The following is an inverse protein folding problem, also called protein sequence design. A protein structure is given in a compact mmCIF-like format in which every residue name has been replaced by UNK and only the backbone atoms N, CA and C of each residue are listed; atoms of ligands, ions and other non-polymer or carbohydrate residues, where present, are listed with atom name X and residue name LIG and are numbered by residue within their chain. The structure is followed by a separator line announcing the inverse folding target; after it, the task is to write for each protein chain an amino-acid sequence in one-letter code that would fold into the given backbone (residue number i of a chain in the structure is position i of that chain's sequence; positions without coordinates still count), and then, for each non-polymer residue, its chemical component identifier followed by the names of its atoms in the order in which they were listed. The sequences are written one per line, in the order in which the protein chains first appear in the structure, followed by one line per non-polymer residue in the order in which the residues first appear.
data_IF_761388376619
#
_entry.id   IF_761388376619
#
_cell.length_a   1.000
_cell.length_b   1.000
_cell.length_c   1.000
_cell.angle_alpha   90.00
_cell.angle_beta   90.00
_cell.angle_gamma   90.00
#
_symmetry.space_group_name_H-M   'P 1'
#
loop_
_entity.id
_entity.type
_entity.pdbx_description
1 polymer ?
#
# COMPACT_ATOMS: atom_id res chain seq x y z
N UNK A 1 -27.10 25.64 -42.41
CA UNK A 1 -25.36 25.62 -42.08
C UNK A 1 -25.87 25.39 -40.28
N UNK A 2 -27.04 24.84 -39.73
CA UNK A 2 -27.28 24.91 -38.53
C UNK A 2 -26.84 22.93 -37.59
N UNK A 3 -27.58 22.12 -39.38
CA UNK A 3 -27.85 20.54 -39.19
C UNK A 3 -26.04 20.32 -39.32
N UNK A 4 -25.50 20.52 -40.38
CA UNK A 4 -23.80 20.33 -39.99
C UNK A 4 -23.41 20.57 -39.12
N UNK A 5 -23.28 21.28 -38.39
CA UNK A 5 -22.84 22.04 -36.87
C UNK A 5 -22.91 20.99 -35.77
N UNK A 6 -24.15 20.51 -35.75
CA UNK A 6 -25.35 20.05 -34.98
C UNK A 6 -24.74 18.25 -34.80
N UNK A 7 -24.62 17.87 -36.18
CA UNK A 7 -23.85 16.70 -36.47
C UNK A 7 -22.45 16.09 -36.25
N UNK A 8 -21.68 16.99 -36.57
CA UNK A 8 -19.90 17.85 -36.39
C UNK A 8 -19.97 17.51 -34.25
N UNK A 9 -20.89 18.30 -33.40
CA UNK A 9 -20.88 17.51 -32.24
C UNK A 9 -21.50 16.45 -31.77
N UNK A 10 -22.28 15.87 -32.29
CA UNK A 10 -22.68 14.42 -31.52
C UNK A 10 -21.81 13.77 -31.86
N UNK A 11 -21.04 13.57 -33.11
CA UNK A 11 -20.16 13.16 -33.43
C UNK A 11 -18.68 13.04 -32.82
N UNK A 12 -18.48 14.26 -32.44
CA UNK A 12 -17.45 14.60 -31.08
C UNK A 12 -17.55 13.90 -29.76
N UNK A 13 -19.06 14.05 -29.29
CA UNK A 13 -19.45 13.86 -28.38
C UNK A 13 -19.29 12.17 -27.95
N UNK A 14 -19.69 11.66 -29.00
CA UNK A 14 -19.91 9.93 -29.15
C UNK A 14 -18.47 9.63 -29.20
N UNK A 15 -17.25 9.94 -29.70
CA UNK A 15 -15.92 9.41 -29.87
C UNK A 15 -15.55 9.73 -28.27
N UNK A 16 -15.85 10.89 -27.51
CA UNK A 16 -15.05 10.61 -26.28
C UNK A 16 -16.01 10.12 -25.20
N UNK A 17 -16.76 9.60 -25.62
CA UNK A 17 -17.79 8.62 -25.13
C UNK A 17 -16.51 7.30 -24.81
N UNK A 18 -16.46 6.56 -26.29
CA UNK A 18 -16.10 5.24 -26.54
C UNK A 18 -14.31 5.40 -26.08
N UNK A 19 -13.68 6.15 -26.04
CA UNK A 19 -12.58 6.54 -25.44
C UNK A 19 -12.17 6.64 -24.18
N UNK A 20 -13.30 6.32 -23.44
CA UNK A 20 -12.86 6.51 -21.74
C UNK A 20 -12.35 5.65 -20.76
N UNK A 21 -12.57 4.03 -21.68
CA UNK A 21 -12.02 3.10 -20.49
C UNK A 21 -10.88 2.46 -20.99
N UNK A 22 -9.54 3.26 -21.00
CA UNK A 22 -8.44 3.34 -20.81
C UNK A 22 -7.93 3.18 -19.19
N UNK A 23 -8.40 1.83 -18.58
CA UNK A 23 -7.49 1.72 -17.11
C UNK A 23 -6.49 1.38 -17.42
N UNK A 24 -5.61 2.93 -16.43
CA UNK A 24 -3.98 2.96 -16.22
C UNK A 24 -4.01 1.79 -15.52
N UNK A 25 -3.12 0.97 -15.57
CA UNK A 25 -2.45 -0.22 -15.41
C UNK A 25 -1.29 0.66 -14.16
N UNK A 26 -1.54 1.33 -13.32
CA UNK A 26 -0.74 1.85 -12.36
C UNK A 26 0.26 0.59 -11.67
N UNK A 27 1.46 0.73 -11.84
CA UNK A 27 2.44 -0.71 -11.04
C UNK A 27 1.86 -0.29 -9.58
N UNK A 28 1.40 -1.73 -9.00
CA UNK A 28 1.03 -1.95 -7.46
C UNK A 28 2.07 -1.10 -6.57
N UNK A 29 1.81 -0.73 -5.44
CA UNK A 29 2.94 0.29 -4.72
C UNK A 29 3.82 -0.90 -4.36
N UNK A 30 5.04 -0.42 -4.30
CA UNK A 30 5.88 -1.04 -3.95
C UNK A 30 6.40 -1.58 -2.69
N UNK A 31 5.56 -2.70 -1.88
CA UNK A 31 5.26 -2.93 -0.65
C UNK A 31 6.29 -3.00 0.14
N UNK A 32 7.19 -2.79 0.56
CA UNK A 32 8.33 -2.94 1.72
C UNK A 32 8.11 -4.56 2.41
N UNK A 33 9.24 -5.06 2.44
CA UNK A 33 9.28 -6.42 2.85
C UNK A 33 9.39 -6.35 4.07
N UNK A 34 8.26 -6.57 5.02
CA UNK A 34 8.49 -6.99 6.17
C UNK A 34 9.17 -7.94 6.91
N UNK A 35 9.76 -7.49 7.87
CA UNK A 35 10.84 -8.23 8.33
C UNK A 35 10.18 -9.29 9.24
N UNK A 36 10.98 -10.66 9.02
CA UNK A 36 10.38 -11.69 10.01
C UNK A 36 10.59 -11.35 11.47
N UNK A 37 10.27 -12.42 12.51
CA UNK A 37 10.71 -12.21 13.54
C UNK A 37 11.64 -13.59 13.95
N UNK A 38 13.51 -12.49 14.07
CA UNK A 38 14.24 -14.20 13.66
C UNK A 38 14.41 -14.91 15.32
N UNK A 39 13.82 -14.23 16.23
CA UNK A 39 13.64 -15.57 17.43
C UNK A 39 12.83 -15.34 17.91
N UNK A 40 12.07 -16.57 19.29
CA UNK A 40 11.44 -16.62 19.91
C UNK A 40 10.40 -15.14 20.70
N UNK A 41 9.08 -15.73 20.57
CA UNK A 41 8.44 -14.53 21.55
C UNK A 41 7.13 -14.92 21.82
N UNK A 42 6.72 -14.58 23.01
CA UNK A 42 5.62 -15.19 23.66
C UNK A 42 4.48 -13.74 23.09
N UNK A 43 2.76 -13.95 23.05
CA UNK A 43 2.23 -13.16 22.93
C UNK A 43 2.13 -11.93 24.34
N UNK A 44 2.28 -12.11 25.58
CA UNK A 44 2.83 -11.03 25.92
C UNK A 44 3.97 -10.68 26.54
N UNK A 45 5.02 -10.62 25.43
CA UNK A 45 5.89 -9.78 25.36
C UNK A 45 5.80 -8.50 25.11
N UNK A 46 6.72 -7.81 25.70
CA UNK A 46 6.59 -6.08 25.60
C UNK A 46 7.72 -6.34 24.64
N UNK A 47 7.14 -6.05 23.29
CA UNK A 47 8.14 -5.52 21.74
C UNK A 47 8.99 -4.11 22.33
N UNK A 48 8.39 -3.18 22.74
CA UNK A 48 9.01 -1.89 22.85
C UNK A 48 10.73 -1.91 23.77
N UNK A 49 10.30 -2.99 24.59
CA UNK A 49 11.54 -3.15 25.42
C UNK A 49 12.82 -3.07 24.80
N UNK A 50 12.93 -3.48 23.70
CA UNK A 50 14.29 -3.75 23.00
C UNK A 50 14.18 -3.05 21.73
N UNK A 51 13.16 -3.04 20.85
CA UNK A 51 12.83 -2.23 19.61
C UNK A 51 12.45 -0.90 19.61
N UNK A 52 12.15 -0.41 20.86
CA UNK A 52 12.38 1.16 21.37
C UNK A 52 13.41 2.00 21.55
N UNK A 53 14.31 1.11 21.87
CA UNK A 53 15.64 1.58 22.50
C UNK A 53 17.27 1.40 21.99
N UNK A 54 16.50 0.07 20.87
CA UNK A 54 17.81 -0.97 20.32
C UNK A 54 17.99 -1.80 21.20
N UNK A 55 18.18 -1.66 22.47
CA UNK A 55 18.11 -2.89 23.31
C UNK A 55 18.88 -4.19 22.96
N UNK A 56 19.81 -4.95 23.77
CA UNK A 56 20.19 -6.02 23.10
C UNK A 56 20.59 -5.90 21.52
N UNK A 57 21.24 -4.98 21.01
CA UNK A 57 21.22 -4.82 19.42
C UNK A 57 20.07 -4.70 18.55
N UNK A 58 18.76 -4.79 18.90
CA UNK A 58 17.28 -5.27 18.39
C UNK A 58 17.28 -3.93 17.28
N UNK A 59 16.90 -4.23 16.16
CA UNK A 59 16.82 -2.79 15.11
C UNK A 59 15.75 -2.04 15.92
N UNK A 60 15.70 -1.13 16.05
CA UNK A 60 14.65 0.19 16.16
C UNK A 60 13.78 0.39 15.09
N UNK A 61 12.07 0.41 15.54
CA UNK A 61 11.04 -0.11 14.48
C UNK A 61 11.19 1.43 14.42
N UNK A 62 10.85 1.84 13.47
CA UNK A 62 9.89 3.07 12.94
C UNK A 62 8.71 3.64 13.10
N UNK A 63 8.19 2.69 13.17
CA UNK A 63 6.58 2.45 13.83
C UNK A 63 6.65 2.22 15.28
N UNK A 64 6.94 2.74 16.33
CA UNK A 64 6.88 2.69 17.72
C UNK A 64 5.51 3.15 17.96
N UNK A 65 4.31 3.28 17.42
CA UNK A 65 3.17 3.71 18.22
C UNK A 65 1.94 2.76 17.55
N UNK A 66 2.44 1.57 16.20
CA UNK A 66 1.40 0.80 16.06
C UNK A 66 1.44 -0.81 16.82
N UNK A 67 0.76 -0.68 17.50
CA UNK A 67 0.00 -1.88 18.55
C UNK A 67 0.03 -3.32 17.39
N UNK A 68 0.28 -4.17 18.44
CA UNK A 68 -0.20 -5.94 17.50
C UNK A 68 0.42 -5.87 17.06
N UNK A 69 2.37 -6.33 17.01
CA UNK A 69 3.16 -6.05 16.18
C UNK A 69 3.09 -7.46 15.38
N UNK A 70 2.43 -8.60 16.17
CA UNK A 70 2.74 -9.70 15.33
C UNK A 70 1.71 -9.92 14.05
N UNK A 71 0.72 -9.15 13.91
CA UNK A 71 -0.40 -9.16 13.21
C UNK A 71 0.59 -9.13 11.53
N UNK A 72 1.29 -8.23 11.47
CA UNK A 72 2.20 -8.06 10.25
C UNK A 72 4.17 -8.51 10.57
N UNK A 73 4.50 -9.03 12.14
CA UNK A 73 5.78 -9.41 11.83
C UNK A 73 5.44 -10.95 12.13
N UNK A 74 5.91 -12.19 11.12
CA UNK A 74 5.64 -13.21 11.92
C UNK A 74 6.28 -13.83 12.21
N UNK A 75 6.84 -14.89 12.99
CA UNK A 75 7.78 -15.42 13.74
C UNK A 75 8.48 -16.42 12.29
N UNK A 76 9.56 -16.26 12.02
CA UNK A 76 10.52 -17.15 11.16
C UNK A 76 10.50 -18.86 11.05
N UNK A 77 9.52 -19.42 10.91
CA UNK A 77 9.73 -21.06 10.54
C UNK A 77 10.79 -21.11 10.09
#
# INVERSE_FOLDING_TARGET
MKKRGLLLILAVFLAVILAGCSGTKEPPPKVAKIPAIPHEVTQDMDCKSCHGSGANGAKITKHLDRPNCISCHKIKQ
#
